data_IF_751709891548
#
_entry.id   IF_751709891548
#
_cell.length_a   1.000
_cell.length_b   1.000
_cell.length_c   1.000
_cell.angle_alpha   90.00
_cell.angle_beta   90.00
_cell.angle_gamma   90.00
#
_symmetry.space_group_name_H-M   'P 1'
#
loop_
_entity.id
_entity.type
_entity.pdbx_description
1 polymer ?
#
# COMPACT_ATOMS: atom_id res chain seq x y z
N UNK A 1 -20.18 -11.79 4.14
CA UNK A 1 -19.77 -11.64 5.35
C UNK A 1 -20.73 -11.11 6.36
N UNK A 2 -21.45 -11.37 7.50
CA UNK A 2 -22.46 -10.78 7.89
C UNK A 2 -21.76 -9.96 9.36
N UNK A 3 -22.17 -8.79 9.64
CA UNK A 3 -22.29 -8.35 10.89
C UNK A 3 -21.86 -9.17 12.12
N UNK A 4 -22.62 -10.06 12.57
CA UNK A 4 -22.03 -11.21 13.51
C UNK A 4 -20.64 -11.84 13.28
N UNK A 5 -20.37 -12.21 12.20
CA UNK A 5 -19.14 -12.61 11.64
C UNK A 5 -18.27 -11.80 11.78
N UNK A 6 -18.41 -10.57 11.63
CA UNK A 6 -17.24 -9.60 11.47
C UNK A 6 -16.99 -9.61 13.14
N UNK A 7 -18.17 -9.30 13.79
CA UNK A 7 -18.03 -9.44 15.64
C UNK A 7 -17.16 -10.77 16.21
N UNK A 8 -17.63 -12.02 15.79
CA UNK A 8 -17.18 -13.02 15.89
C UNK A 8 -15.20 -13.26 15.78
N UNK A 9 -14.86 -12.36 14.27
CA UNK A 9 -13.80 -12.28 14.38
C UNK A 9 -12.78 -11.55 15.33
N UNK A 10 -13.28 -10.40 15.43
CA UNK A 10 -12.80 -9.70 16.45
C UNK A 10 -12.82 -10.38 17.60
N UNK A 11 -13.82 -10.68 18.04
CA UNK A 11 -13.42 -12.19 19.11
C UNK A 11 -12.26 -12.58 19.09
N UNK A 12 -11.92 -13.45 17.98
CA UNK A 12 -11.07 -14.54 17.47
C UNK A 12 -9.64 -13.99 18.07
N UNK A 13 -9.35 -12.73 17.14
CA UNK A 13 -8.47 -12.42 17.44
C UNK A 13 -7.97 -12.02 18.79
N UNK A 14 -8.98 -10.74 19.41
CA UNK A 14 -8.67 -10.68 20.89
C UNK A 14 -8.75 -11.81 21.94
N UNK A 15 -9.51 -12.85 21.72
CA UNK A 15 -9.18 -13.70 22.60
C UNK A 15 -7.63 -14.37 22.14
N UNK A 16 -7.00 -14.80 20.87
CA UNK A 16 -5.68 -15.34 20.84
C UNK A 16 -4.67 -14.63 21.34
N UNK A 17 -4.63 -13.26 21.06
CA UNK A 17 -4.02 -12.29 21.63
C UNK A 17 -3.74 -12.01 23.38
N UNK A 18 -5.22 -12.04 24.01
CA UNK A 18 -5.07 -12.20 25.47
C UNK A 18 -4.48 -13.16 26.13
N UNK A 19 -4.80 -14.57 25.30
CA UNK A 19 -4.22 -16.03 25.37
C UNK A 19 -2.82 -15.87 25.60
N UNK A 20 -2.12 -15.17 24.82
CA UNK A 20 -0.41 -14.93 25.09
C UNK A 20 -0.08 -13.84 26.19
N UNK A 21 -0.75 -12.80 26.68
CA UNK A 21 -0.32 -11.43 27.30
C UNK A 21 -2.50 -11.18 27.84
N UNK A 22 -2.65 -11.86 28.91
CA UNK A 22 -3.66 -11.17 29.40
C UNK A 22 -3.97 -9.18 29.72
N UNK A 23 -2.43 -8.71 30.23
CA UNK A 23 -2.47 -7.55 30.61
C UNK A 23 -2.76 -6.32 29.13
N UNK A 24 -2.43 -6.95 28.25
CA UNK A 24 -2.16 -6.43 26.99
C UNK A 24 -3.30 -5.77 26.55
N UNK A 25 -3.81 -4.55 26.32
CA UNK A 25 -4.36 -3.86 25.36
C UNK A 25 -4.90 -4.27 24.06
N UNK A 26 -5.57 -4.62 23.67
CA UNK A 26 -6.14 -4.99 21.88
C UNK A 26 -7.32 -4.54 21.62
N UNK A 27 -7.08 -3.59 20.35
CA UNK A 27 -7.88 -2.79 19.42
C UNK A 27 -8.33 -4.22 18.17
N UNK A 28 -9.71 -4.52 18.13
CA UNK A 28 -9.52 -5.34 16.81
C UNK A 28 -10.75 -4.92 16.02
N UNK A 29 -10.34 -4.61 15.28
CA UNK A 29 -11.94 -3.69 14.28
C UNK A 29 -11.57 -4.53 12.65
N UNK A 30 -13.26 -4.83 12.21
CA UNK A 30 -13.60 -5.48 11.36
C UNK A 30 -15.09 -4.15 10.60
N UNK A 31 -14.45 -3.82 9.34
CA UNK A 31 -14.83 -2.94 8.60
C UNK A 31 -15.38 -3.47 6.91
N UNK A 32 -16.81 -3.54 6.90
CA UNK A 32 -17.60 -3.28 5.70
C UNK A 32 -17.46 -2.04 4.98
N UNK A 33 -17.16 -1.88 3.61
CA UNK A 33 -17.68 -0.39 3.23
C UNK A 33 -17.93 -0.68 1.50
N UNK A 34 -19.45 -0.37 1.45
CA UNK A 34 -20.02 -0.12 0.07
C UNK A 34 -20.04 0.87 -0.38
N UNK A 35 -19.57 1.52 -1.32
CA UNK A 35 -19.71 2.60 -2.02
C UNK A 35 -19.78 2.99 -3.42
N UNK A 36 -20.86 3.73 -4.24
CA UNK A 36 -21.79 3.86 -5.30
C UNK A 36 -21.03 5.31 -6.09
N UNK A 37 -20.59 5.34 -6.72
CA UNK A 37 -20.46 7.05 -7.94
C UNK A 37 -20.67 6.96 -9.34
N UNK A 38 -20.53 8.24 -10.07
CA UNK A 38 -20.59 8.01 -11.10
C UNK A 38 -19.74 9.27 -11.02
N UNK A 39 -18.81 9.37 -12.24
CA UNK A 39 -17.88 10.12 -12.53
C UNK A 39 -18.56 10.79 -13.92
N UNK A 40 -18.92 11.91 -14.22
CA UNK A 40 -19.12 12.77 -15.34
C UNK A 40 -18.87 13.75 -15.42
N UNK A 41 -17.84 13.96 -17.19
CA UNK A 41 -17.64 15.04 -17.31
C UNK A 41 -18.38 15.99 -18.70
N UNK A 42 -18.17 17.37 -18.53
CA UNK A 42 -18.43 18.11 -19.84
C UNK A 42 -18.14 17.40 -21.15
N UNK A 43 -16.54 16.60 -21.11
CA UNK A 43 -16.21 15.76 -22.38
C UNK A 43 -16.72 14.56 -22.62
N UNK A 44 -18.11 14.23 -21.79
CA UNK A 44 -18.83 13.09 -22.16
C UNK A 44 -18.57 12.04 -21.44
N UNK A 45 -17.62 12.29 -20.45
CA UNK A 45 -17.25 10.54 -19.89
C UNK A 45 -18.26 10.58 -18.96
N UNK A 46 -19.09 9.62 -18.67
CA UNK A 46 -20.09 8.66 -17.33
C UNK A 46 -19.62 7.71 -17.52
N UNK A 47 -19.06 7.25 -16.31
CA UNK A 47 -18.18 6.13 -15.70
C UNK A 47 -19.28 5.92 -14.29
N UNK A 48 -20.05 4.93 -14.23
CA UNK A 48 -20.63 4.34 -12.34
C UNK A 48 -19.35 3.80 -12.67
N UNK A 49 -19.45 3.84 -10.73
CA UNK A 49 -18.42 2.59 -10.22
C UNK A 49 -19.29 2.16 -8.77
N UNK A 50 -18.41 0.81 -8.22
CA UNK A 50 -19.41 0.03 -7.60
C UNK A 50 -17.93 -0.22 -6.56
N UNK A 51 -18.29 -0.23 -5.72
CA UNK A 51 -16.80 -0.82 -5.15
C UNK A 51 -17.09 -1.45 -3.29
N UNK A 52 -16.93 -2.60 -3.04
CA UNK A 52 -16.99 -2.92 -1.81
C UNK A 52 -15.34 -3.18 -1.68
N UNK A 53 -14.87 -2.80 0.02
CA UNK A 53 -13.89 -3.27 0.69
C UNK A 53 -13.86 -3.72 2.30
N UNK A 54 -13.32 -4.66 2.42
CA UNK A 54 -13.31 -5.24 3.72
C UNK A 54 -11.98 -4.94 4.32
N UNK A 55 -12.01 -4.73 5.79
CA UNK A 55 -10.54 -4.92 6.07
C UNK A 55 -10.69 -5.34 7.81
N UNK A 56 -9.30 -6.13 8.41
CA UNK A 56 -9.31 -6.52 9.66
C UNK A 56 -8.61 -6.08 10.07
N UNK A 57 -8.16 -5.08 11.06
CA UNK A 57 -7.22 -4.49 11.95
C UNK A 57 -6.89 -5.64 13.42
N UNK A 58 -5.63 -5.12 13.83
CA UNK A 58 -5.52 -5.16 15.28
C UNK A 58 -4.59 -4.64 15.44
N UNK A 59 -4.86 -3.65 16.82
CA UNK A 59 -3.71 -3.07 17.43
C UNK A 59 -3.67 -3.46 19.24
N UNK A 60 -2.70 -2.96 19.36
CA UNK A 60 -2.12 -3.89 20.59
C UNK A 60 -1.16 -2.67 21.04
N UNK A 61 -1.60 -2.49 22.37
CA UNK A 61 -0.61 -2.17 23.18
C UNK A 61 0.04 -2.75 24.55
N UNK A 62 0.94 -2.91 25.05
CA UNK A 62 1.47 -3.55 26.46
C UNK A 62 2.97 -1.89 27.05
N UNK A 63 2.22 -2.15 28.32
CA UNK A 63 2.91 -0.95 29.10
C UNK A 63 3.27 -1.41 30.22
N UNK A 64 4.94 -2.19 30.31
CA UNK A 64 5.27 -2.54 31.74
C UNK A 64 6.26 -1.66 32.03
N UNK A 65 6.51 -1.16 33.10
CA UNK A 65 7.38 0.10 33.92
C UNK A 65 6.99 1.04 33.34
N UNK A 66 8.44 1.45 32.58
CA UNK A 66 8.57 3.02 31.16
C UNK A 66 8.78 2.37 30.29
N UNK A 67 8.50 0.69 29.72
CA UNK A 67 8.43 0.28 28.49
C UNK A 67 7.09 0.51 27.98
N UNK A 68 7.08 0.75 27.19
CA UNK A 68 5.57 0.93 25.75
C UNK A 68 5.86 0.31 24.68
N UNK A 69 5.17 -1.07 24.39
CA UNK A 69 5.21 -1.53 22.82
C UNK A 69 4.07 -1.48 22.59
N UNK A 70 3.99 -1.04 20.92
CA UNK A 70 3.30 -0.88 19.89
C UNK A 70 3.35 -1.84 18.78
N UNK A 71 1.90 -2.12 18.44
CA UNK A 71 2.17 -3.37 17.03
C UNK A 71 0.44 -3.45 16.79
N UNK A 72 0.38 -3.09 15.75
CA UNK A 72 -0.72 -3.71 14.38
C UNK A 72 -0.41 -4.32 13.45
N UNK A 73 -1.69 -4.76 13.19
CA UNK A 73 -1.80 -6.16 11.76
C UNK A 73 -2.66 -5.51 10.86
N UNK A 74 -3.03 -5.72 9.96
CA UNK A 74 -3.85 -5.05 8.95
C UNK A 74 -3.84 -5.67 7.73
N UNK A 75 -5.16 -6.14 7.14
CA UNK A 75 -5.16 -6.60 5.80
C UNK A 75 -6.88 -5.98 5.41
N UNK A 76 -6.67 -5.61 3.75
CA UNK A 76 -7.55 -4.54 3.39
C UNK A 76 -7.71 -5.70 1.89
N UNK A 77 -9.38 -6.15 1.08
CA UNK A 77 -9.33 -6.40 0.22
C UNK A 77 -10.38 -6.01 -0.43
N UNK A 78 -10.56 -6.71 -1.83
CA UNK A 78 -12.18 -6.37 -2.53
C UNK A 78 -13.03 -7.56 -2.51
N UNK A 79 -12.48 -8.77 -2.41
CA UNK A 79 -13.57 -9.85 -2.96
C UNK A 79 -14.01 -10.60 -1.60
N UNK A 80 -15.24 -11.41 -1.49
CA UNK A 80 -15.83 -11.67 -0.27
C UNK A 80 -15.27 -13.15 0.29
N UNK A 81 -14.12 -13.64 -0.73
CA UNK A 81 -13.38 -15.08 -0.37
C UNK A 81 -12.10 -14.91 0.29
N UNK A 82 -10.95 -15.90 -0.10
CA UNK A 82 -10.11 -16.10 1.15
C UNK A 82 -9.04 -15.28 1.95
N UNK A 83 -9.52 -13.93 1.78
CA UNK A 83 -8.36 -12.96 2.21
C UNK A 83 -9.31 -12.73 3.54
N UNK A 84 -10.58 -12.87 3.89
CA UNK A 84 -10.81 -13.22 5.27
C UNK A 84 -10.40 -14.16 6.56
N UNK A 85 -9.33 -13.74 7.00
CA UNK A 85 -8.88 -14.47 8.27
C UNK A 85 -8.23 -13.56 9.06
N UNK A 86 -8.87 -14.29 10.13
CA UNK A 86 -8.97 -13.86 11.78
C UNK A 86 -7.18 -14.09 12.37
N UNK A 87 -7.15 -15.21 11.97
CA UNK A 87 -6.16 -15.95 12.44
C UNK A 87 -5.04 -15.68 12.33
N UNK A 88 -4.52 -15.24 10.59
CA UNK A 88 -3.72 -14.60 10.06
C UNK A 88 -3.46 -13.06 10.91
N UNK A 89 -4.12 -12.34 11.23
CA UNK A 89 -3.99 -11.23 11.89
C UNK A 89 -3.43 -11.32 13.41
N UNK A 90 -4.03 -12.54 13.80
CA UNK A 90 -3.42 -12.72 15.12
C UNK A 90 -2.37 -13.20 15.02
N UNK A 91 -1.79 -14.19 14.38
CA UNK A 91 -0.54 -14.76 14.19
C UNK A 91 0.40 -13.77 13.62
N UNK A 92 0.16 -12.80 12.83
CA UNK A 92 1.38 -11.92 12.85
C UNK A 92 1.54 -10.56 14.16
N UNK A 93 0.31 -10.54 14.95
CA UNK A 93 0.68 -9.63 16.07
C UNK A 93 1.46 -10.65 17.14
N UNK A 94 1.10 -11.91 17.41
CA UNK A 94 1.65 -13.19 17.96
C UNK A 94 3.62 -13.30 17.67
N UNK A 95 3.49 -13.24 16.35
CA UNK A 95 5.04 -13.18 15.67
C UNK A 95 5.69 -11.95 16.45
N UNK A 96 5.34 -10.49 16.16
CA UNK A 96 6.26 -9.46 16.65
C UNK A 96 6.01 -9.18 17.94
N UNK A 97 5.02 -9.88 18.72
CA UNK A 97 5.14 -9.99 20.37
C UNK A 97 6.22 -11.03 20.74
N UNK A 98 6.37 -12.09 20.23
CA UNK A 98 7.34 -13.03 20.52
C UNK A 98 9.14 -12.54 20.22
N UNK A 99 8.86 -11.47 19.07
CA UNK A 99 9.77 -11.40 18.42
C UNK A 99 10.97 -9.84 19.58
N UNK A 100 9.57 -9.19 19.78
CA UNK A 100 9.45 -7.59 20.27
C UNK A 100 10.30 -8.62 22.06
N UNK A 101 10.19 -9.70 22.56
CA UNK A 101 10.68 -10.36 24.38
C UNK A 101 12.24 -10.40 23.84
N UNK A 102 12.79 -11.00 22.42
CA UNK A 102 13.99 -10.87 22.50
C UNK A 102 14.98 -9.24 22.10
N UNK A 103 15.15 -8.37 23.48
CA UNK A 103 16.12 -7.56 23.10
C UNK A 103 17.68 -7.74 22.50
N UNK A 104 17.84 -7.28 21.49
CA UNK A 104 19.51 -7.51 20.83
C UNK A 104 19.55 -5.88 20.78
N UNK A 105 21.35 -5.88 21.09
CA UNK A 105 22.02 -4.99 20.50
C UNK A 105 22.41 -4.98 19.36
N UNK A 106 21.84 -3.84 18.60
CA UNK A 106 22.14 -3.70 17.01
C UNK A 106 23.59 -3.52 16.40
N UNK A 107 24.02 -4.59 15.91
CA UNK A 107 25.25 -4.59 15.53
C UNK A 107 25.64 -3.47 15.36
N UNK A 108 26.62 -3.04 15.37
CA UNK A 108 27.63 -1.30 14.91
C UNK A 108 28.48 -1.46 13.60
N UNK A 109 28.08 -0.57 12.74
CA UNK A 109 29.00 -0.78 11.72
C UNK A 109 27.81 -0.80 9.93
N UNK A 110 28.91 -0.93 9.10
CA UNK A 110 27.75 -1.14 7.88
C UNK A 110 27.59 -2.57 7.53
N UNK A 111 26.70 -3.02 7.64
CA UNK A 111 26.18 -4.25 7.58
C UNK A 111 24.85 -5.19 6.68
N UNK A 112 25.10 -5.69 5.88
CA UNK A 112 23.56 -6.39 4.56
C UNK A 112 22.39 -6.29 6.00
N UNK A 113 21.39 -5.55 5.58
CA UNK A 113 19.81 -5.46 6.01
C UNK A 113 19.35 -6.06 5.16
N UNK A 114 18.44 -7.27 5.68
CA UNK A 114 17.19 -7.77 5.23
C UNK A 114 16.02 -6.97 5.65
N UNK A 115 15.28 -6.57 4.48
CA UNK A 115 13.89 -5.59 4.87
C UNK A 115 13.11 -6.58 4.40
N UNK A 116 11.73 -6.62 5.63
CA UNK A 116 10.48 -7.77 5.43
C UNK A 116 9.86 -6.74 4.13
N UNK A 117 8.81 -7.47 3.46
CA UNK A 117 7.48 -6.80 2.69
C UNK A 117 7.34 -5.70 3.02
N UNK A 118 6.86 -5.95 4.54
CA UNK A 118 5.69 -4.49 4.60
C UNK A 118 6.64 -3.33 4.90
N UNK A 119 8.18 -3.25 4.87
CA UNK A 119 8.99 -2.15 5.44
C UNK A 119 9.15 -1.40 3.66
N UNK A 120 9.33 -2.31 2.85
CA UNK A 120 9.22 -2.26 1.28
C UNK A 120 8.60 -1.15 1.07
N UNK A 121 7.55 -1.25 1.66
CA UNK A 121 5.86 -0.17 1.35
C UNK A 121 6.21 1.01 1.55
N UNK A 122 7.26 1.05 3.01
CA UNK A 122 7.62 2.68 3.22
C UNK A 122 8.46 3.36 2.21
N UNK A 123 9.55 2.24 1.68
CA UNK A 123 10.73 2.63 0.62
C UNK A 123 9.76 3.25 -0.14
N UNK A 124 8.92 2.67 -0.56
CA UNK A 124 8.59 3.05 -2.44
C UNK A 124 7.68 4.35 -2.12
N UNK A 125 7.27 5.02 -0.83
CA UNK A 125 6.68 6.14 -0.58
C UNK A 125 7.67 6.97 -1.49
N UNK A 126 9.23 6.76 -1.37
CA UNK A 126 9.97 8.07 -1.79
C UNK A 126 10.19 8.03 -3.01
N UNK A 127 9.75 6.56 -4.14
CA UNK A 127 9.66 6.44 -5.57
C UNK A 127 8.23 6.70 -6.01
N UNK A 128 7.19 7.12 -4.89
CA UNK A 128 6.05 7.73 -5.52
C UNK A 128 6.20 8.96 -5.45
N UNK A 129 7.00 9.87 -4.34
CA UNK A 129 7.37 11.24 -4.72
C UNK A 129 8.05 11.67 -5.54
N UNK A 130 8.77 10.40 -5.80
CA UNK A 130 9.99 10.86 -7.18
C UNK A 130 9.17 11.14 -8.66
N UNK A 131 8.27 10.00 -9.17
CA UNK A 131 7.61 9.74 -10.06
C UNK A 131 6.59 10.70 -9.98
N UNK A 132 6.11 11.57 -9.47
CA UNK A 132 4.62 12.56 -9.20
C UNK A 132 5.20 13.36 -10.38
N UNK A 133 4.25 13.36 -11.39
CA UNK A 133 4.67 14.45 -12.39
C UNK A 133 4.08 15.90 -11.89
N UNK A 134 3.49 15.81 -10.98
CA UNK A 134 3.24 17.91 -10.55
C UNK A 134 4.95 18.00 -9.48
N UNK A 135 5.22 17.08 -8.63
CA UNK A 135 6.79 17.02 -8.40
C UNK A 135 7.60 17.63 -9.29
N UNK A 136 7.97 17.10 -10.57
CA UNK A 136 8.59 17.27 -11.69
C UNK A 136 8.37 18.53 -12.19
N UNK A 137 7.64 18.86 -12.34
CA UNK A 137 6.96 20.12 -12.97
C UNK A 137 7.21 21.34 -12.07
N UNK A 138 7.31 21.46 -10.52
CA UNK A 138 7.85 22.14 -9.47
C UNK A 138 9.01 21.91 -9.46
N UNK A 139 10.01 21.22 -9.63
CA UNK A 139 11.61 20.99 -9.35
C UNK A 139 12.13 19.84 -7.94
N UNK A 140 10.88 19.72 -7.28
CA UNK A 140 10.75 19.32 -6.12
C UNK A 140 11.07 17.66 -6.65
N UNK A 141 11.12 17.26 -7.12
CA UNK A 141 11.40 15.50 -7.65
C UNK A 141 12.67 15.43 -8.11
N UNK A 142 13.43 14.42 -7.11
CA UNK A 142 14.96 14.22 -6.88
C UNK A 142 15.07 13.13 -8.53
N UNK A 143 13.96 13.36 -9.52
CA UNK A 143 14.05 12.65 -10.79
C UNK A 143 14.23 13.33 -11.75
N UNK A 144 13.67 14.58 -11.49
CA UNK A 144 13.45 15.40 -12.62
C UNK A 144 14.57 15.56 -13.67
N UNK A 145 14.43 15.51 -15.42
CA UNK A 145 15.38 15.72 -15.39
C UNK A 145 16.41 14.12 -15.56
N UNK A 146 15.84 13.31 -15.42
CA UNK A 146 16.70 11.79 -15.55
C UNK A 146 16.15 10.86 -16.20
N UNK A 147 15.41 10.84 -17.02
CA UNK A 147 14.45 9.92 -17.59
C UNK A 147 15.27 9.10 -18.48
N UNK A 148 15.43 7.79 -18.72
CA UNK A 148 16.27 7.52 -19.40
C UNK A 148 17.71 6.64 -18.92
N UNK A 149 17.43 7.47 -17.63
CA UNK A 149 18.84 6.94 -16.82
C UNK A 149 18.61 5.81 -15.81
N UNK A 150 19.94 5.41 -15.10
CA UNK A 150 19.76 4.36 -14.31
C UNK A 150 20.13 4.58 -13.07
N UNK A 151 18.61 4.89 -12.33
CA UNK A 151 18.61 5.45 -11.10
C UNK A 151 18.58 4.84 -9.89
N UNK A 152 18.35 3.63 -10.11
CA UNK A 152 18.34 2.41 -8.99
C UNK A 152 18.98 1.29 -9.70
N UNK A 153 19.38 0.09 -8.89
CA UNK A 153 20.16 -1.23 -8.94
C UNK A 153 19.15 -2.26 -10.20
N UNK A 154 19.75 -2.83 -11.22
CA UNK A 154 19.71 -3.53 -12.45
C UNK A 154 18.30 -4.86 -11.78
N UNK A 155 18.53 -5.23 -10.87
CA UNK A 155 17.36 -5.85 -10.14
C UNK A 155 16.26 -5.39 -9.68
N UNK A 156 15.69 -3.98 -9.95
CA UNK A 156 14.55 -3.52 -9.39
C UNK A 156 13.82 -2.83 -10.90
N UNK A 157 12.97 -3.91 -10.48
CA UNK A 157 11.86 -2.82 -11.36
C UNK A 157 10.44 -2.53 -10.80
N UNK A 158 9.68 -1.89 -11.32
CA UNK A 158 9.04 -0.40 -10.16
C UNK A 158 7.70 -0.44 -11.44
N UNK A 159 6.56 -0.70 -11.36
CA UNK A 159 5.53 -0.95 -12.39
C UNK A 159 4.02 -0.24 -11.40
N UNK A 160 3.24 0.94 -11.68
CA UNK A 160 1.81 1.22 -11.57
C UNK A 160 1.01 0.35 -12.15
N UNK A 161 -0.26 -0.59 -11.41
CA UNK A 161 -0.89 -1.53 -12.52
C UNK A 161 -2.37 -1.31 -11.68
N UNK A 162 -2.98 -0.70 -12.06
CA UNK A 162 -4.48 -0.52 -12.04
C UNK A 162 -5.12 -1.75 -12.03
N UNK A 163 -4.83 -2.50 -12.80
CA UNK A 163 -6.03 -3.37 -13.72
C UNK A 163 -6.12 -4.88 -12.38
N UNK A 164 -5.09 -4.69 -11.47
CA UNK A 164 -4.98 -5.95 -10.41
C UNK A 164 -6.46 -6.24 -9.52
N UNK A 165 -6.97 -7.24 -10.23
CA UNK A 165 -8.20 -7.83 -9.78
C UNK A 165 -8.31 -8.34 -8.58
N UNK A 166 -9.50 -7.46 -8.00
CA UNK A 166 -9.26 -7.03 -6.11
C UNK A 166 -8.43 -6.41 -5.12
N UNK A 167 -7.45 -5.56 -5.93
CA UNK A 167 -6.79 -4.93 -5.55
C UNK A 167 -7.24 -3.59 -4.65
N UNK A 168 -6.83 -3.57 -3.74
CA UNK A 168 -7.41 -1.94 -3.35
C UNK A 168 -7.37 -0.76 -4.40
N UNK A 169 -6.29 -0.48 -5.41
CA UNK A 169 -5.70 0.08 -5.97
C UNK A 169 -6.46 0.38 -7.47
N UNK A 170 -7.44 -1.24 -7.50
CA UNK A 170 -8.02 -1.46 -8.49
C UNK A 170 -8.61 -0.14 -9.31
N UNK A 171 -8.56 0.40 -10.37
CA UNK A 171 -9.43 1.34 -10.91
C UNK A 171 -9.54 1.23 -12.47
N UNK A 172 -10.52 1.49 -13.45
CA UNK A 172 -10.02 1.64 -14.73
C UNK A 172 -10.44 2.92 -15.09
N UNK A 173 -10.99 4.01 -14.27
CA UNK A 173 -10.68 5.50 -14.62
C UNK A 173 -9.88 6.24 -13.76
N UNK A 174 -9.57 7.75 -13.58
CA UNK A 174 -8.99 8.59 -12.77
C UNK A 174 -9.86 9.52 -12.54
N UNK A 175 -10.01 10.23 -11.85
CA UNK A 175 -11.19 11.08 -11.36
C UNK A 175 -11.07 12.35 -12.56
N UNK A 176 -10.22 12.50 -13.56
CA UNK A 176 -10.13 13.50 -14.85
C UNK A 176 -10.86 12.65 -15.85
N UNK A 177 -11.70 11.18 -15.67
CA UNK A 177 -11.95 11.09 -16.68
C UNK A 177 -10.88 10.08 -18.01
N UNK A 178 -9.50 10.04 -17.10
CA UNK A 178 -8.34 9.44 -18.32
C UNK A 178 -8.58 8.06 -17.57
N UNK A 179 -8.58 6.94 -19.17
CA UNK A 179 -8.53 5.78 -19.02
C UNK A 179 -7.48 5.25 -18.04
N UNK A 180 -7.25 4.72 -16.85
CA UNK A 180 -5.71 4.29 -16.41
C UNK A 180 -5.13 3.26 -17.28
N UNK A 181 -3.96 2.96 -17.04
CA UNK A 181 -3.06 2.34 -17.68
C UNK A 181 -2.33 1.66 -16.87
N UNK A 182 -1.43 0.46 -17.21
CA UNK A 182 0.18 -0.11 -16.82
C UNK A 182 1.03 0.92 -17.17
N UNK A 183 1.28 1.46 -16.35
CA UNK A 183 2.69 2.66 -16.13
C UNK A 183 4.36 2.14 -16.13
N UNK A 184 5.07 1.52 -16.74
CA UNK A 184 6.41 0.98 -16.16
C UNK A 184 7.02 2.60 -15.67
N UNK A 185 7.49 2.56 -14.06
CA UNK A 185 8.18 3.41 -13.63
C UNK A 185 9.87 3.07 -13.90
N UNK A 186 10.37 2.27 -13.25
CA UNK A 186 11.80 1.60 -13.28
C UNK A 186 11.72 0.59 -13.91
N UNK A 187 12.62 0.42 -14.80
CA UNK A 187 12.69 -0.40 -15.42
C UNK A 187 14.20 -1.47 -15.63
N UNK A 188 14.58 -2.64 -14.84
CA UNK A 188 15.39 -2.75 -14.35
C UNK A 188 16.56 -1.57 -14.57
N UNK A 189 16.15 -0.88 -13.28
CA UNK A 189 16.45 0.42 -12.69
C UNK A 189 16.92 1.94 -13.48
N UNK A 190 16.32 1.82 -15.07
CA UNK A 190 16.24 2.88 -15.77
C UNK A 190 14.88 3.31 -15.39
N UNK A 191 14.95 4.90 -15.39
CA UNK A 191 13.35 5.53 -15.36
C UNK A 191 12.77 5.68 -16.73
N UNK A 192 11.78 5.31 -16.54
CA UNK A 192 10.81 5.13 -18.23
C UNK A 192 9.62 6.17 -18.00
N UNK A 193 9.57 6.60 -17.02
CA UNK A 193 8.11 7.63 -17.10
C UNK A 193 8.05 7.87 -15.69
N UNK A 194 6.87 9.23 -15.61
CA UNK A 194 6.37 9.57 -14.48
C UNK A 194 4.82 9.06 -14.44
N UNK A 195 4.37 9.65 -13.42
CA UNK A 195 2.78 9.56 -13.31
C UNK A 195 2.12 11.22 -13.86
N UNK A 196 1.42 10.93 -14.58
CA UNK A 196 0.30 12.32 -15.15
C UNK A 196 -0.72 12.44 -14.69
N UNK A 197 -1.51 13.53 -14.37
CA UNK A 197 -3.08 13.99 -14.48
C UNK A 197 -3.11 15.08 -15.51
N UNK A 198 -3.92 15.91 -15.99
CA UNK A 198 -3.59 16.23 -16.95
C UNK A 198 -2.92 18.03 -17.30
N UNK A 199 -3.22 18.32 -16.37
CA UNK A 199 -2.58 19.24 -15.66
C UNK A 199 -1.02 19.02 -15.89
N UNK A 200 -0.01 18.15 -15.01
CA UNK A 200 1.27 17.94 -15.15
C UNK A 200 1.44 17.41 -16.60
N UNK A 201 0.77 16.76 -17.04
CA UNK A 201 1.06 16.19 -18.89
C UNK A 201 1.19 17.43 -19.30
N UNK A 202 0.63 18.04 -19.17
CA UNK A 202 0.43 19.38 -20.47
C UNK A 202 1.69 20.43 -20.10
N UNK A 203 2.40 20.23 -18.84
CA UNK A 203 3.52 21.41 -18.45
C UNK A 203 4.33 20.34 -19.20
N UNK A 204 4.43 19.20 -18.74
CA UNK A 204 5.35 18.09 -19.37
C UNK A 204 5.29 17.81 -20.59
N UNK A 205 4.53 18.45 -21.70
CA UNK A 205 4.72 18.11 -23.58
C UNK A 205 4.27 16.48 -23.72
N UNK A 206 3.71 15.54 -22.36
CA UNK A 206 3.66 14.22 -22.20
C UNK A 206 2.34 14.14 -22.43
N UNK A 207 1.38 13.15 -22.76
CA UNK A 207 0.20 12.20 -22.70
C UNK A 207 -0.15 11.75 -21.12
N UNK A 208 -1.48 12.17 -20.47
CA UNK A 208 -2.11 12.28 -18.79
C UNK A 208 -2.00 10.27 -19.09
N UNK A 209 -1.72 9.98 -17.67
CA UNK A 209 -1.20 8.25 -17.61
C UNK A 209 -2.51 7.83 -16.86
N UNK A 210 -3.43 8.52 -16.96
CA UNK A 210 -4.63 8.84 -15.84
C UNK A 210 -4.38 8.15 -14.28
N UNK A 211 -4.03 9.13 -13.66
CA UNK A 211 -3.21 9.06 -12.44
C UNK A 211 -3.46 10.69 -12.09
N UNK A 212 -4.88 10.84 -11.48
CA UNK A 212 -5.43 12.25 -10.97
C UNK A 212 -4.26 12.25 -9.70
N UNK A 213 -3.87 13.95 -9.41
CA UNK A 213 -3.30 13.91 -8.26
C UNK A 213 -1.83 13.19 -8.39
N UNK A 214 -1.08 12.78 -9.30
CA UNK A 214 -0.28 11.85 -9.84
C UNK A 214 0.59 10.84 -8.74
N UNK A 215 -0.81 9.88 -8.23
CA UNK A 215 -0.49 8.98 -7.30
C UNK A 215 -0.49 7.97 -8.17
N UNK A 216 0.03 6.79 -7.85
CA UNK A 216 -0.19 5.37 -8.33
C UNK A 216 -1.28 4.51 -7.65
N UNK A 217 -1.81 3.89 -8.38
CA UNK A 217 -2.83 3.32 -8.23
C UNK A 217 -2.54 1.82 -7.54
N UNK A 218 -1.50 1.59 -7.58
CA UNK A 218 -0.71 -0.19 -7.04
C UNK A 218 0.62 -0.30 -7.31
N UNK A 219 1.35 -0.07 -7.29
CA UNK A 219 3.10 -0.31 -7.39
C UNK A 219 3.27 -1.56 -6.97
N UNK A 220 3.84 -2.23 -8.03
CA UNK A 220 4.26 -3.68 -7.88
C UNK A 220 6.02 -3.64 -8.58
N UNK A 221 6.85 -3.95 -7.28
CA UNK A 221 7.97 -4.31 -7.19
C UNK A 221 8.03 -6.03 -8.23
N UNK A 222 8.58 -6.12 -9.05
CA UNK A 222 8.97 -7.28 -9.60
C UNK A 222 10.05 -8.20 -8.83
N UNK A 223 9.38 -9.70 -8.89
CA UNK A 223 10.31 -10.53 -7.60
C UNK A 223 11.65 -10.55 -8.50
N UNK A 224 12.70 -11.01 -7.42
CA UNK A 224 13.66 -11.17 -7.64
C UNK A 224 13.75 -12.60 -8.69
N UNK A 225 15.00 -12.69 -8.80
CA UNK A 225 15.16 -14.78 -9.69
C UNK A 225 15.91 -15.02 -8.37
N UNK A 226 15.18 -16.18 -7.77
CA UNK A 226 15.73 -17.00 -6.33
C UNK A 226 17.01 -17.46 -7.32
#
# INVERSE_FOLDING_TARGET
>A
LTRERLIEACGQIVEAIRAYDPDIHVCAEAQRSESEGLLVTTGGVRQPTRRTLWSLLCEIQRTRGEQMLLGYAWRSWRDAGAHFDPGWIAEQILESLRLAERRAEPPVGRLPALLPPRIVRQLLKAVELGVNGRNVAKGDSPLAGRLGERVLNPSVTIVDDPHLDYCDGAAVIDGDGVPTRVTPLLTRGVLEGFLYDLDSAGLAGAEPTGNDGCMPWSLRVAPGRR
#
